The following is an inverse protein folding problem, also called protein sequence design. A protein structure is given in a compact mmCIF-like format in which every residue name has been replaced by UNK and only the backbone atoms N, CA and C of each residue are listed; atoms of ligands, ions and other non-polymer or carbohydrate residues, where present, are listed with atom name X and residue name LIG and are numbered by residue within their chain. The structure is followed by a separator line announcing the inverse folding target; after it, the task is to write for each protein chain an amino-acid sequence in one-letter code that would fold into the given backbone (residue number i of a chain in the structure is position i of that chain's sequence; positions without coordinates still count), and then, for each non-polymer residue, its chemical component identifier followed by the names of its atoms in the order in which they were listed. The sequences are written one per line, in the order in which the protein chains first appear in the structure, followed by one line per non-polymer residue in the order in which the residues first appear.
data_IF_773623159535
#
_entry.id   IF_773623159535
#
_cell.length_a   1.000
_cell.length_b   1.000
_cell.length_c   1.000
_cell.angle_alpha   90.00
_cell.angle_beta   90.00
_cell.angle_gamma   90.00
#
_symmetry.space_group_name_H-M   'P 1'
#
loop_
_entity.id
_entity.type
_entity.pdbx_description
1 polymer ?
#
# COMPACT_ATOMS: atom_id res chain seq x y z
N UNK A 1 9.75 -2.71 1.88
CA UNK A 1 8.76 -2.37 0.95
C UNK A 1 8.03 -3.93 0.70
N UNK A 2 6.62 -3.53 0.28
CA UNK A 2 5.37 -4.53 -0.33
C UNK A 2 4.92 -4.04 -1.19
N UNK A 3 5.35 -5.29 -2.21
CA UNK A 3 5.32 -4.84 -3.44
C UNK A 3 3.83 -5.63 -4.46
N UNK A 4 3.00 -5.10 -4.75
CA UNK A 4 1.86 -6.05 -5.29
C UNK A 4 1.67 -5.50 -6.87
N UNK A 5 2.00 -7.02 -7.82
CA UNK A 5 1.61 -6.93 -9.11
C UNK A 5 0.56 -6.71 -9.85
N UNK A 6 -0.08 -6.10 -10.82
CA UNK A 6 -1.34 -6.32 -11.24
C UNK A 6 -1.51 -7.52 -12.02
N UNK A 7 -2.86 -8.41 -12.40
CA UNK A 7 -2.94 -9.67 -12.85
C UNK A 7 -3.36 -9.05 -14.40
N UNK A 8 -2.53 -9.22 -15.41
CA UNK A 8 -2.90 -8.44 -16.87
C UNK A 8 -3.74 -9.70 -17.82
N UNK A 9 -4.59 -11.14 -16.88
CA UNK A 9 -4.83 -12.00 -17.81
C UNK A 9 -6.35 -11.08 -17.14
N UNK A 10 -7.09 -11.10 -16.26
CA UNK A 10 -7.83 -10.19 -16.13
C UNK A 10 -8.34 -8.59 -16.15
N UNK A 11 -7.13 -8.03 -16.65
CA UNK A 11 -7.56 -6.45 -16.75
C UNK A 11 -7.71 -6.42 -17.77
N UNK A 12 -8.82 -5.37 -17.63
CA UNK A 12 -9.31 -4.40 -19.21
C UNK A 12 -8.71 -2.65 -19.46
N UNK A 13 -7.87 -2.82 -20.26
CA UNK A 13 -7.36 -1.50 -20.66
C UNK A 13 -8.71 -0.66 -20.92
N UNK A 14 -9.77 -0.35 -20.87
CA UNK A 14 -11.10 0.53 -20.66
C UNK A 14 -11.01 0.89 -19.25
N UNK A 15 -10.29 0.66 -18.31
CA UNK A 15 -10.72 1.17 -16.97
C UNK A 15 -8.92 1.39 -16.08
N UNK A 16 -9.38 2.77 -15.75
CA UNK A 16 -7.96 3.58 -15.04
C UNK A 16 -7.58 2.58 -13.75
N UNK A 17 -5.99 2.50 -14.09
CA UNK A 17 -5.85 1.96 -12.41
C UNK A 17 -5.68 2.81 -11.18
N UNK A 18 -5.70 2.40 -10.24
CA UNK A 18 -6.07 3.48 -9.35
C UNK A 18 -4.62 3.94 -8.99
N UNK A 19 -4.68 5.06 -8.48
CA UNK A 19 -2.86 6.81 -8.67
C UNK A 19 -2.85 5.84 -7.34
N UNK A 20 -3.09 5.61 -5.97
CA UNK A 20 -3.09 5.47 -4.72
C UNK A 20 -3.68 4.22 -3.79
N UNK A 21 -3.31 3.64 -3.39
CA UNK A 21 -3.71 2.88 -1.93
C UNK A 21 -3.57 3.37 -0.79
N UNK A 22 -4.80 3.25 0.07
CA UNK A 22 -4.20 3.76 1.83
C UNK A 22 -4.15 1.95 1.98
N UNK A 23 -3.06 1.80 3.09
CA UNK A 23 -2.74 0.93 3.57
C UNK A 23 -2.70 1.23 5.09
N UNK A 24 -3.38 -0.11 6.52
CA UNK A 24 -3.74 0.13 7.76
C UNK A 24 -3.39 -1.12 8.09
N UNK A 25 -3.43 -1.25 9.12
CA UNK A 25 -3.36 -2.49 10.54
C UNK A 25 -4.50 -2.47 10.60
N UNK A 26 -5.00 -4.03 10.70
CA UNK A 26 -6.19 -4.51 11.00
C UNK A 26 -6.42 -4.77 12.75
N UNK A 27 -7.02 -4.38 13.64
CA UNK A 27 -7.20 -4.86 14.66
C UNK A 27 -8.05 -5.34 15.49
N UNK A 28 -9.29 -6.04 14.88
CA UNK A 28 -10.53 -6.71 14.74
C UNK A 28 -11.54 -5.87 15.35
N UNK A 29 -12.66 -6.80 15.14
CA UNK A 29 -13.94 -5.65 15.02
C UNK A 29 -14.48 -4.72 14.05
N UNK A 30 -13.24 -4.21 12.90
CA UNK A 30 -13.83 -3.32 12.21
C UNK A 30 -12.63 -2.23 12.89
N UNK A 31 -12.08 -2.66 13.52
CA UNK A 31 -10.94 -1.13 13.82
C UNK A 31 -9.37 -1.25 13.10
N UNK A 32 -9.30 -0.30 13.24
CA UNK A 32 -7.81 0.22 11.98
C UNK A 32 -6.81 0.92 12.57
N UNK A 33 -5.83 0.93 12.64
CA UNK A 33 -4.71 1.28 13.40
C UNK A 33 -3.49 2.02 11.69
N UNK A 34 -3.29 3.38 11.84
CA UNK A 34 -2.36 3.86 10.86
C UNK A 34 -0.99 3.05 11.29
N UNK A 35 -0.39 3.01 9.90
CA UNK A 35 0.86 2.55 9.92
C UNK A 35 1.88 3.56 10.43
N UNK A 36 3.14 3.14 11.02
CA UNK A 36 3.69 3.88 11.49
C UNK A 36 4.75 4.77 10.74
N UNK A 37 4.76 3.87 9.58
CA UNK A 37 5.48 4.33 8.13
C UNK A 37 4.73 6.12 8.03
N UNK A 38 3.19 6.07 8.30
CA UNK A 38 2.83 7.28 7.88
C UNK A 38 2.79 8.59 9.54
N UNK A 39 2.98 7.88 10.25
CA UNK A 39 3.41 8.90 11.21
C UNK A 39 4.89 9.48 10.85
N UNK A 40 5.88 8.54 10.95
CA UNK A 40 7.58 9.11 10.61
C UNK A 40 7.28 9.82 9.78
N UNK A 41 6.96 9.93 8.77
CA UNK A 41 6.68 10.77 7.50
C UNK A 41 5.40 11.91 7.11
N UNK A 42 5.20 12.12 8.59
CA UNK A 42 3.62 12.87 8.34
C UNK A 42 4.00 15.12 7.74
N UNK A 43 5.15 14.64 8.12
CA UNK A 43 6.01 16.08 7.92
C UNK A 43 6.67 16.35 6.53
N UNK A 44 6.72 14.64 5.62
CA UNK A 44 7.79 15.15 3.95
C UNK A 44 6.56 15.70 2.94
N UNK A 45 6.44 16.94 2.56
CA UNK A 45 5.61 17.27 1.77
C UNK A 45 5.79 16.14 0.39
N UNK A 46 4.52 16.14 -0.26
CA UNK A 46 4.99 15.01 -1.28
C UNK A 46 5.29 13.37 -1.39
N UNK A 47 5.39 13.12 0.12
CA UNK A 47 5.50 11.99 0.57
C UNK A 47 4.12 10.87 0.19
N UNK A 48 4.79 9.71 -0.91
CA UNK A 48 3.57 8.87 -1.00
C UNK A 48 4.03 7.65 -0.36
N UNK A 49 2.93 6.75 0.78
CA UNK A 49 3.61 5.44 1.04
C UNK A 49 3.34 4.35 0.22
N UNK A 50 2.39 4.48 -1.26
CA UNK A 50 2.20 3.72 -1.82
C UNK A 50 2.60 4.48 -3.28
N UNK A 51 3.26 3.63 -4.01
CA UNK A 51 3.96 4.26 -5.73
C UNK A 51 3.65 3.11 -6.45
N UNK A 52 2.69 3.64 -7.66
CA UNK A 52 2.76 3.06 -8.83
C UNK A 52 4.37 2.90 -9.68
N UNK A 53 4.10 1.80 -10.54
CA UNK A 53 5.29 1.81 -10.76
C UNK A 53 4.80 2.60 -12.36
N UNK A 54 3.70 2.03 -12.99
CA UNK A 54 3.68 2.96 -14.38
C UNK A 54 2.10 2.69 -14.29
N UNK A 55 0.87 3.61 -14.25
CA UNK A 55 -0.58 3.39 -14.39
C UNK A 55 -0.63 3.27 -15.83
N UNK A 56 -0.48 3.73 -16.93
CA UNK A 56 -0.54 3.27 -18.19
C UNK A 56 0.00 1.94 -18.92
N UNK A 57 1.00 1.35 -18.06
CA UNK A 57 1.28 0.05 -19.06
C UNK A 57 0.31 -1.40 -18.54
N UNK A 58 0.48 -2.07 -19.15
CA UNK A 58 -1.04 -3.86 -18.84
C UNK A 58 -0.41 -4.20 -17.78
N UNK A 59 0.89 -4.50 -17.80
CA UNK A 59 2.08 -4.78 -16.29
C UNK A 59 2.85 -3.76 -15.62
N UNK A 60 2.12 -3.54 -14.34
CA UNK A 60 2.61 -2.77 -13.74
C UNK A 60 2.48 -3.45 -12.07
N UNK A 61 3.40 -2.60 -11.01
CA UNK A 61 3.68 -2.97 -9.43
C UNK A 61 2.83 -1.96 -8.63
N UNK A 62 2.81 -2.02 -7.30
CA UNK A 62 2.00 -1.10 -6.28
C UNK A 62 2.89 -1.40 -5.46
N UNK A 63 4.21 -0.18 -4.82
CA UNK A 63 5.19 -0.30 -3.23
C UNK A 63 4.43 0.38 -2.46
N UNK A 64 4.34 -0.78 -1.34
CA UNK A 64 3.96 0.02 -0.19
C UNK A 64 5.12 0.14 0.69
N UNK A 65 5.89 1.15 0.84
CA UNK A 65 6.62 1.32 2.08
C UNK A 65 6.37 1.21 3.30
N UNK A 66 7.09 0.23 4.02
CA UNK A 66 6.55 -0.38 5.51
C UNK A 66 8.45 -0.39 6.11
N UNK A 67 9.02 0.72 6.11
CA UNK A 67 10.10 0.78 6.74
C UNK A 67 10.35 0.42 8.00
N UNK A 68 9.33 1.66 8.19
CA UNK A 68 9.19 1.98 10.01
C UNK A 68 8.05 0.79 10.57
N UNK A 69 7.17 0.18 9.98
CA UNK A 69 6.95 -0.62 10.26
C UNK A 69 7.02 -2.07 11.16
N UNK A 70 7.98 -2.42 9.68
CA UNK A 70 8.84 -3.49 9.92
C UNK A 70 10.06 -3.84 10.61
N UNK A 71 10.19 -2.51 11.22
CA UNK A 71 12.03 -2.09 12.20
C UNK A 71 11.31 -1.67 13.25
N UNK A 72 10.16 -1.71 13.65
CA UNK A 72 8.85 -1.87 15.20
C UNK A 72 8.52 -3.17 15.14
N UNK A 73 8.05 -3.99 14.48
CA UNK A 73 8.25 -5.55 14.77
C UNK A 73 9.19 -6.15 15.36
N UNK A 74 10.74 -5.75 14.48
CA UNK A 74 11.51 -7.09 14.39
C UNK A 74 12.51 -6.06 15.71
N UNK A 75 12.58 -4.77 16.30
CA UNK A 75 13.38 -4.26 17.18
C UNK A 75 12.69 -3.85 18.73
N UNK A 76 11.21 -3.42 18.15
CA UNK A 76 10.45 -3.28 19.55
C UNK A 76 9.24 -4.39 19.70
N UNK A 77 9.50 -5.83 19.12
CA UNK A 77 8.70 -7.21 19.58
C UNK A 77 7.35 -6.23 19.30
N UNK A 78 6.58 -5.07 18.10
CA UNK A 78 5.34 -5.31 17.94
C UNK A 78 4.53 -6.55 17.26
N UNK A 79 3.46 -6.26 17.44
CA UNK A 79 2.93 -7.66 17.01
C UNK A 79 2.33 -7.29 15.69
N UNK A 80 2.95 -8.38 15.01
CA UNK A 80 2.40 -8.51 13.58
C UNK A 80 1.23 -8.52 13.01
N UNK A 81 0.27 -7.38 12.88
CA UNK A 81 -1.16 -7.19 12.55
C UNK A 81 -1.34 -7.20 10.91
N UNK A 82 -2.26 -8.06 10.31
CA UNK A 82 -2.98 -7.57 9.18
C UNK A 82 -2.69 -6.84 8.72
N UNK A 83 -2.29 -6.31 7.22
CA UNK A 83 -3.04 -5.25 6.43
C UNK A 83 -3.94 -5.19 5.84
N UNK A 84 -4.79 -4.24 5.63
CA UNK A 84 -5.84 -4.13 5.15
C UNK A 84 -5.55 -2.96 3.54
N UNK A 85 -5.52 -3.07 2.69
CA UNK A 85 -5.07 -2.23 1.42
C UNK A 85 -6.73 -1.57 1.05
N UNK A 86 -6.77 -0.74 0.97
CA UNK A 86 -7.88 0.37 0.17
C UNK A 86 -7.46 1.23 -0.67
N UNK A 87 -8.18 1.15 -2.21
CA UNK A 87 -8.03 2.41 -2.66
C UNK A 87 -8.53 3.74 -2.70
N UNK A 88 -7.45 4.10 -2.63
CA UNK A 88 -7.67 6.04 -2.15
C UNK A 88 -6.62 6.44 -1.56
N UNK A 89 -7.01 7.52 -1.22
CA UNK A 89 -5.69 8.83 -0.42
C UNK A 89 -5.49 8.97 0.64
N UNK A 90 -3.96 9.15 1.45
CA UNK A 90 -3.58 10.03 2.58
C UNK A 90 -4.36 11.23 2.49
N UNK A 91 -5.01 12.16 2.74
CA UNK A 91 -5.07 13.37 3.59
C UNK A 91 -4.08 14.07 4.39
N UNK A 92 -3.71 15.02 3.69
CA UNK A 92 -2.36 15.90 4.03
C UNK A 92 -2.87 17.67 4.69
N UNK A 93 -2.09 17.90 5.40
CA UNK A 93 -2.25 19.65 5.95
C UNK A 93 -1.55 19.81 4.93
N UNK A 94 -1.77 21.48 4.57
CA UNK A 94 -0.78 22.46 3.67
C UNK A 94 1.10 22.13 4.28
N UNK A 95 1.20 21.68 5.98
CA UNK A 95 2.38 21.48 5.78
C UNK A 95 3.08 20.34 5.97
N UNK A 96 1.65 19.02 5.40
CA UNK A 96 2.68 18.07 5.22
C UNK A 96 1.78 17.23 6.30
N UNK A 97 1.38 17.76 7.08
CA UNK A 97 0.69 16.73 8.63
C UNK A 97 -0.21 15.55 8.04
N UNK A 98 -0.10 14.36 8.65
CA UNK A 98 -0.91 13.43 8.17
C UNK A 98 -2.65 13.80 9.14
N UNK A 99 -3.42 14.28 8.19
CA UNK A 99 -5.06 14.33 8.42
C UNK A 99 -6.28 13.35 8.61
N UNK A 100 -5.63 12.55 8.01
CA UNK A 100 -6.48 10.97 7.67
C UNK A 100 -6.54 10.64 6.33
N UNK A 101 -7.70 9.76 5.58
CA UNK A 101 -7.67 9.13 4.62
C UNK A 101 -8.94 9.69 3.97
N UNK A 102 -9.09 9.62 2.59
CA UNK A 102 -10.37 9.21 1.89
C UNK A 102 -10.11 7.83 0.91
N UNK A 103 -11.23 6.97 1.50
CA UNK A 103 -11.21 5.68 0.97
C UNK A 103 -12.41 5.64 0.16
N UNK A 104 -11.57 5.37 -0.70
CA UNK A 104 -13.14 5.11 -2.13
C UNK A 104 -13.59 3.84 -2.06
N UNK A 105 -14.98 4.00 -1.45
CA UNK A 105 -16.15 2.49 -0.77
C UNK A 105 -17.26 2.90 -1.64
N UNK A 106 -17.23 3.26 -2.87
CA UNK A 106 -18.09 3.19 -3.86
C UNK A 106 -17.98 1.74 -4.77
N UNK A 107 -19.23 1.26 -4.89
CA UNK A 107 -19.07 -0.13 -5.33
C UNK A 107 -18.91 0.19 -6.91
N UNK A 108 -19.01 1.27 -7.53
CA UNK A 108 -18.90 1.29 -9.17
C UNK A 108 -17.80 2.41 -9.01
N UNK A 109 -16.66 2.01 -8.91
CA UNK A 109 -15.58 2.85 -9.57
C UNK A 109 -15.18 2.35 -10.88
N UNK A 110 -15.05 3.50 -11.81
CA UNK A 110 -14.13 3.47 -12.91
C UNK A 110 -12.51 2.82 -12.65
N UNK A 111 -11.77 2.93 -11.45
CA UNK A 111 -10.74 2.35 -10.93
C UNK A 111 -10.72 1.24 -10.76
N UNK A 112 -10.57 0.27 -11.13
CA UNK A 112 -10.68 -1.33 -10.93
C UNK A 112 -9.15 -1.89 -10.96
N UNK A 113 -8.77 -2.73 -10.25
CA UNK A 113 -7.43 -3.52 -10.52
C UNK A 113 -7.67 -4.63 -9.98
N UNK A 114 -7.05 -5.88 -10.23
CA UNK A 114 -6.51 -7.20 -10.09
C UNK A 114 -5.37 -6.99 -9.33
N UNK A 115 -5.18 -7.66 -8.47
CA UNK A 115 -3.66 -7.89 -7.90
C UNK A 115 -3.42 -9.10 -7.82
N UNK A 116 -1.98 -9.76 -8.42
CA UNK A 116 -1.56 -11.14 -8.38
C UNK A 116 -1.56 -11.33 -6.19
N UNK A 117 -2.00 -12.26 -6.02
CA UNK A 117 -2.32 -12.87 -4.73
C UNK A 117 -0.78 -13.41 -4.49
N UNK A 118 -1.16 -14.49 -3.25
CA UNK A 118 0.04 -15.17 -2.44
C UNK A 118 0.74 -16.44 -3.12
N UNK A 119 -0.47 -17.01 -4.59
CA UNK A 119 0.22 -18.00 -5.12
C UNK A 119 1.69 -18.56 -5.47
N UNK A 120 2.10 -19.51 -4.78
CA UNK A 120 3.76 -19.84 -4.92
C UNK A 120 4.34 -20.13 -5.90
N UNK A 121 3.71 -20.26 -7.02
CA UNK A 121 3.91 -20.81 -8.08
C UNK A 121 4.33 -19.37 -9.38
N UNK A 122 3.40 -18.48 -8.86
CA UNK A 122 3.31 -17.32 -10.07
C UNK A 122 4.53 -15.94 -9.41
N UNK A 123 5.17 -16.26 -10.49
CA UNK A 123 6.46 -15.14 -10.65
C UNK A 123 6.01 -13.84 -10.02
N UNK A 124 4.86 -12.88 -10.14
CA UNK A 124 4.19 -12.05 -10.02
C UNK A 124 3.48 -11.90 -8.79
N UNK A 125 3.99 -12.87 -7.89
CA UNK A 125 2.95 -12.87 -6.21
C UNK A 125 3.47 -11.93 -5.35
N UNK A 126 2.89 -11.43 -4.48
CA UNK A 126 2.77 -10.05 -3.86
C UNK A 126 4.61 -10.54 -2.62
N UNK A 127 5.29 -9.92 -2.95
CA UNK A 127 6.34 -9.47 -2.40
C UNK A 127 6.72 -8.69 -1.12
N UNK A 128 7.74 -9.23 -0.29
CA UNK A 128 8.20 -8.07 0.74
C UNK A 128 9.73 -8.15 0.36
N UNK A 129 10.33 -6.63 -0.20
CA UNK A 129 11.38 -6.73 -0.87
C UNK A 129 12.37 -5.60 0.67
N UNK A 130 13.46 -6.54 1.25
CA UNK A 130 13.87 -6.13 2.63
C UNK A 130 15.35 -5.55 2.35
N UNK A 131 15.68 -4.15 1.91
CA UNK A 131 17.24 -4.12 2.42
C UNK A 131 17.81 -3.57 3.53
N UNK A 132 18.75 -4.38 3.50
CA UNK A 132 19.54 -4.06 4.91
C UNK A 132 21.02 -4.02 4.85
N UNK A 133 21.99 -3.10 5.62
CA UNK A 133 22.99 -3.26 5.98
C UNK A 133 23.56 -4.45 7.02
N UNK A 134 24.69 -5.15 6.50
CA UNK A 134 25.11 -6.04 7.48
C UNK A 134 26.26 -5.28 8.28
N UNK A 135 26.11 -5.41 9.64
CA UNK A 135 26.78 -4.89 10.90
C UNK A 135 27.93 -5.63 11.10
#
# INVERSE_FOLDING_TARGET
KLRFHTDTDVWNNLLEKPKSFTAMQYKGANVYDFLTDISAFSYAPGFRLVRPYDLYKEATYYDISLTQTIKDIIEKEEENKPLVIKVGDYLASSTGAYLGQNVDNRIYTPNRIVLVGTDANNAKKAQLLVTYTKK
#
